data_IF_457876422367
#
_entry.id   IF_457876422367
#
_cell.length_a   1.000
_cell.length_b   1.000
_cell.length_c   1.000
_cell.angle_alpha   90.00
_cell.angle_beta   90.00
_cell.angle_gamma   90.00
#
_symmetry.space_group_name_H-M   'P 1'
#
loop_
_entity.id
_entity.type
_entity.pdbx_description
1 polymer ?
#
# COMPACT_ATOMS: atom_id res chain seq x y z
N UNK A 1 -43.67 -28.07 0.96
CA UNK A 1 -43.82 -27.08 1.65
C UNK A 1 -42.49 -26.16 1.61
N UNK A 2 -42.69 -24.99 1.35
CA UNK A 2 -41.52 -24.27 0.99
C UNK A 2 -41.10 -23.18 2.19
N UNK A 3 -39.61 -23.96 2.78
CA UNK A 3 -38.80 -23.29 3.87
C UNK A 3 -38.44 -21.98 3.26
N UNK A 4 -38.52 -20.66 3.88
CA UNK A 4 -37.90 -20.05 3.01
C UNK A 4 -36.50 -19.53 4.04
N UNK A 5 -35.52 -19.22 3.00
CA UNK A 5 -33.93 -19.16 3.30
C UNK A 5 -34.15 -17.38 3.30
N UNK A 6 -34.25 -17.20 4.80
CA UNK A 6 -34.45 -15.62 4.62
C UNK A 6 -33.74 -15.22 6.26
N UNK A 7 -32.57 -15.78 6.41
CA UNK A 7 -31.71 -15.53 7.81
C UNK A 7 -30.08 -15.47 7.76
N UNK A 8 -29.76 -15.15 6.24
CA UNK A 8 -28.23 -14.73 6.12
C UNK A 8 -28.37 -13.33 5.33
N UNK A 9 -29.44 -12.66 4.72
CA UNK A 9 -28.71 -11.46 3.88
C UNK A 9 -28.98 -10.60 5.18
N UNK A 10 -28.94 -10.12 6.51
CA UNK A 10 -28.62 -9.25 7.28
C UNK A 10 -27.25 -9.56 7.85
N UNK A 11 -26.54 -10.17 8.17
CA UNK A 11 -24.85 -10.19 8.18
C UNK A 11 -24.11 -9.84 6.97
N UNK A 12 -24.27 -10.37 6.07
CA UNK A 12 -23.66 -9.84 4.59
C UNK A 12 -24.23 -8.21 4.88
N UNK A 13 -25.16 -8.03 4.27
CA UNK A 13 -25.20 -6.65 4.25
C UNK A 13 -24.67 -5.50 5.17
N UNK A 14 -24.70 -5.87 6.81
CA UNK A 14 -23.71 -4.86 7.25
C UNK A 14 -22.41 -5.46 7.46
N UNK A 15 -21.96 -6.44 6.72
CA UNK A 15 -20.44 -6.93 6.60
C UNK A 15 -20.27 -5.75 5.37
N UNK A 16 -21.06 -5.50 3.88
CA UNK A 16 -20.45 -5.00 3.15
C UNK A 16 -20.59 -3.26 3.36
N UNK A 17 -21.50 -2.58 4.25
CA UNK A 17 -21.95 -1.71 4.78
C UNK A 17 -20.40 -1.61 5.74
N UNK A 18 -19.59 -2.04 6.17
CA UNK A 18 -18.53 -2.12 7.05
C UNK A 18 -17.35 -1.29 5.90
N UNK A 19 -17.56 -2.03 4.60
CA UNK A 19 -16.55 -1.34 3.73
C UNK A 19 -16.03 -0.15 3.73
N UNK A 20 -17.37 1.00 4.01
CA UNK A 20 -16.84 2.38 3.46
C UNK A 20 -16.22 2.80 4.49
N UNK A 21 -16.95 2.73 5.70
CA UNK A 21 -15.96 3.34 7.18
C UNK A 21 -14.77 2.98 7.31
N UNK A 22 -14.47 1.31 7.06
CA UNK A 22 -12.90 0.48 7.01
C UNK A 22 -11.96 1.30 5.96
N UNK A 23 -13.22 1.70 4.26
CA UNK A 23 -12.02 2.57 3.00
C UNK A 23 -11.50 3.90 3.80
N UNK A 24 -12.55 4.26 4.61
CA UNK A 24 -12.25 5.83 5.04
C UNK A 24 -11.10 6.04 5.66
N UNK A 25 -11.16 4.87 7.19
CA UNK A 25 -9.79 4.75 8.02
C UNK A 25 -8.71 4.22 7.44
N UNK A 26 -8.89 3.34 6.38
CA UNK A 26 -7.52 3.04 5.49
C UNK A 26 -6.41 4.74 4.85
N UNK A 27 -7.78 5.35 4.34
CA UNK A 27 -7.28 5.95 3.53
C UNK A 27 -6.46 7.05 4.44
N UNK A 28 -7.27 7.52 5.78
CA UNK A 28 -6.85 8.23 6.77
C UNK A 28 -5.45 8.03 7.40
N UNK A 29 -5.73 6.84 7.45
CA UNK A 29 -4.38 6.18 8.08
C UNK A 29 -2.90 6.32 7.31
N UNK A 30 -3.17 5.61 6.13
CA UNK A 30 -2.43 5.94 4.79
C UNK A 30 -1.99 7.16 4.73
N UNK A 31 -2.71 8.88 4.43
CA UNK A 31 -2.42 9.55 4.57
C UNK A 31 -1.53 10.34 5.38
N UNK A 32 -1.74 10.12 7.07
CA UNK A 32 -1.12 10.51 7.62
C UNK A 32 0.00 9.50 8.05
N UNK A 33 0.58 8.38 7.93
CA UNK A 33 1.62 7.39 7.68
C UNK A 33 2.09 7.92 6.58
N UNK A 34 1.90 8.06 5.65
CA UNK A 34 2.80 7.77 4.23
C UNK A 34 2.87 9.63 3.46
N UNK A 35 2.04 10.22 3.50
CA UNK A 35 2.04 11.50 2.88
C UNK A 35 3.52 12.05 2.96
N UNK A 36 3.60 12.83 1.93
CA UNK A 36 4.76 13.81 1.98
C UNK A 36 5.36 15.15 2.96
N UNK A 37 3.60 15.51 3.05
CA UNK A 37 3.56 16.77 4.09
C UNK A 37 3.22 16.57 5.52
N UNK A 38 3.21 15.30 5.65
CA UNK A 38 2.44 14.45 6.78
C UNK A 38 3.58 15.05 8.02
N UNK A 39 3.37 15.70 8.99
CA UNK A 39 4.23 15.85 10.84
C UNK A 39 4.32 14.36 11.11
N UNK A 40 3.48 13.06 10.90
CA UNK A 40 3.84 11.85 11.49
C UNK A 40 4.65 11.01 10.91
N UNK A 41 4.69 11.30 9.42
CA UNK A 41 5.37 10.57 8.58
C UNK A 41 7.26 11.33 9.21
N UNK A 42 7.45 12.55 9.17
CA UNK A 42 8.68 12.93 9.57
C UNK A 42 8.88 12.63 10.54
N UNK A 43 8.42 11.78 11.94
CA UNK A 43 8.61 11.68 13.26
C UNK A 43 8.58 10.38 13.23
N UNK A 44 8.69 9.11 11.99
CA UNK A 44 8.59 7.91 11.98
C UNK A 44 10.11 7.56 11.72
N UNK A 45 10.39 6.59 12.58
CA UNK A 45 12.13 6.20 12.32
C UNK A 45 12.37 5.64 10.52
N UNK A 46 13.54 6.05 10.03
CA UNK A 46 13.78 5.72 8.87
C UNK A 46 14.64 4.77 8.94
N UNK A 47 14.63 3.11 9.17
CA UNK A 47 15.17 1.99 9.11
C UNK A 47 15.16 1.65 8.03
N UNK A 48 16.10 2.26 7.83
CA UNK A 48 17.75 1.81 6.57
C UNK A 48 18.87 0.73 7.10
N UNK A 49 18.80 0.13 5.97
CA UNK A 49 19.68 -0.84 5.81
C UNK A 49 20.69 -0.33 4.39
N UNK A 50 21.83 -0.68 4.23
CA UNK A 50 22.83 -0.58 3.64
C UNK A 50 22.23 -0.81 1.56
N UNK A 51 20.98 -1.65 1.28
CA UNK A 51 20.27 -2.08 0.71
C UNK A 51 18.85 -2.49 0.05
N UNK A 52 18.35 -1.70 1.59
CA UNK A 52 16.85 -1.92 1.93
C UNK A 52 16.22 -0.94 2.96
N UNK A 53 15.46 0.25 2.30
CA UNK A 53 14.96 0.96 3.51
C UNK A 53 13.21 0.26 3.44
N UNK A 54 12.88 -0.12 4.27
CA UNK A 54 11.37 -0.62 5.33
C UNK A 54 10.60 0.15 5.38
N UNK A 55 10.79 1.46 6.26
CA UNK A 55 9.86 2.35 6.62
C UNK A 55 10.49 4.04 6.13
N UNK A 56 9.46 5.33 5.95
CA UNK A 56 8.30 4.80 5.85
C UNK A 56 7.58 4.18 4.44
N UNK A 57 8.65 3.73 3.42
CA UNK A 57 8.23 3.56 2.08
C UNK A 57 9.62 2.24 2.39
N UNK A 58 8.93 1.25 1.26
CA UNK A 58 9.98 0.42 1.31
C UNK A 58 10.50 0.43 0.04
N UNK A 59 12.04 0.81 0.02
CA UNK A 59 12.78 0.67 -1.00
C UNK A 59 13.94 0.00 -0.84
N UNK A 60 14.21 -0.72 -2.35
CA UNK A 60 15.51 -1.54 -2.41
C UNK A 60 16.56 -0.86 -3.77
N UNK A 61 17.29 -1.48 -3.22
CA UNK A 61 18.32 -0.82 -4.06
C UNK A 61 19.10 -2.24 -4.79
N UNK A 62 18.92 -2.30 -6.19
CA UNK A 62 18.78 -3.24 -7.10
C UNK A 62 19.57 -2.72 -8.53
N UNK A 63 21.17 -3.49 -8.97
CA UNK A 63 22.07 -2.79 -9.77
C UNK A 63 21.90 -1.30 -10.45
N UNK A 64 22.48 -0.41 -9.34
CA UNK A 64 22.00 0.78 -9.78
C UNK A 64 20.51 1.39 -10.30
N UNK A 65 19.96 0.84 -9.87
CA UNK A 65 18.46 1.55 -9.36
C UNK A 65 17.78 1.44 -8.24
N UNK A 66 16.87 2.63 -7.74
CA UNK A 66 16.34 2.29 -6.81
C UNK A 66 14.92 1.78 -7.01
N UNK A 67 14.31 1.06 -6.35
CA UNK A 67 13.10 0.87 -6.68
C UNK A 67 12.22 1.44 -5.43
N UNK A 68 10.89 1.90 -5.73
CA UNK A 68 10.27 2.27 -4.46
C UNK A 68 8.95 1.30 -4.61
N UNK A 69 8.81 1.00 -3.54
CA UNK A 69 7.58 -0.04 -3.98
C UNK A 69 6.63 0.69 -3.12
N UNK A 70 5.82 1.25 -3.18
CA UNK A 70 4.36 1.77 -2.88
C UNK A 70 3.77 0.72 -2.32
N UNK A 71 2.64 1.61 -1.55
CA UNK A 71 2.08 0.31 -0.66
C UNK A 71 0.71 -0.04 -1.39
N UNK A 72 0.52 1.35 -2.35
CA UNK A 72 -0.92 1.37 -3.36
C UNK A 72 -0.53 0.16 -4.68
N UNK A 73 0.36 0.15 -5.01
CA UNK A 73 0.73 -1.63 -5.82
C UNK A 73 0.92 -2.74 -4.95
N UNK A 74 1.13 -2.87 -3.73
CA UNK A 74 1.81 -4.04 -2.95
C UNK A 74 -0.14 -4.75 -2.60
N UNK A 75 -0.64 -3.51 -1.80
CA UNK A 75 -2.10 -3.23 -1.50
C UNK A 75 -3.13 -3.95 -2.39
N UNK A 76 -2.67 -3.54 -3.66
CA UNK A 76 -3.95 -4.28 -4.99
C UNK A 76 -3.32 -5.18 -5.44
N UNK A 77 -2.20 -5.81 -5.13
CA UNK A 77 -1.53 -7.10 -4.78
C UNK A 77 -2.56 -8.53 -4.26
N UNK A 78 -2.01 -7.80 -2.79
CA UNK A 78 -2.72 -8.48 -1.64
C UNK A 78 -4.66 -8.69 -1.95
N UNK A 79 -5.17 -7.18 -2.17
CA UNK A 79 -6.34 -7.36 -2.10
C UNK A 79 -6.77 -8.33 -3.73
N UNK A 80 -6.39 -8.31 -4.56
CA UNK A 80 -6.41 -9.18 -5.82
C UNK A 80 -6.54 -10.58 -5.22
N UNK A 81 -5.06 -11.21 -4.60
CA UNK A 81 -4.82 -12.59 -4.02
C UNK A 81 -5.91 -13.07 -3.41
N UNK A 82 -6.45 -11.91 -2.43
CA UNK A 82 -7.59 -12.19 -1.22
C UNK A 82 -9.01 -12.75 -1.22
N UNK A 83 -9.38 -11.90 -2.69
CA UNK A 83 -10.48 -12.90 -3.91
C UNK A 83 -10.04 -14.18 -4.02
N UNK A 84 -9.07 -14.98 -4.30
CA UNK A 84 -8.31 -15.88 -5.17
C UNK A 84 -7.94 -17.10 -3.60
N UNK A 85 -7.34 -16.37 -2.59
CA UNK A 85 -7.01 -17.02 -1.58
C UNK A 85 -7.45 -16.48 -0.23
N UNK A 86 -8.49 -17.29 0.51
CA UNK A 86 -8.36 -17.51 1.30
C UNK A 86 -7.66 -17.86 2.57
N UNK A 87 -7.15 -16.10 3.07
CA UNK A 87 -6.33 -16.19 4.16
C UNK A 87 -6.50 -15.43 5.20
N UNK A 88 -7.30 -15.82 6.25
CA UNK A 88 -7.92 -15.30 7.45
C UNK A 88 -7.96 -14.09 7.91
N UNK A 89 -6.97 -13.31 7.95
CA UNK A 89 -7.32 -11.63 8.24
C UNK A 89 -7.84 -11.32 6.94
N UNK A 90 -7.26 -11.70 5.73
CA UNK A 90 -7.43 -11.01 4.17
C UNK A 90 -8.88 -11.39 4.11
N UNK A 91 -9.77 -12.56 5.01
CA UNK A 91 -11.48 -12.71 4.34
C UNK A 91 -12.10 -11.79 4.76
N UNK A 92 -11.77 -10.91 6.08
CA UNK A 92 -12.58 -10.05 6.59
C UNK A 92 -12.99 -8.66 5.52
N UNK A 93 -14.21 -8.53 5.18
CA UNK A 93 -14.69 -6.96 4.82
C UNK A 93 -13.50 -5.96 5.36
N UNK A 94 -13.61 -5.92 6.35
CA UNK A 94 -12.71 -4.47 7.18
C UNK A 94 -11.28 -4.93 6.41
N UNK A 95 -10.62 -5.52 6.69
CA UNK A 95 -9.22 -5.43 6.06
C UNK A 95 -9.17 -5.40 4.24
N UNK A 96 -10.08 -5.62 3.57
CA UNK A 96 -10.47 -5.30 2.36
C UNK A 96 -10.26 -4.05 2.10
N UNK A 97 -11.40 -3.20 2.69
CA UNK A 97 -11.71 -1.51 2.93
C UNK A 97 -10.25 -0.88 3.31
N UNK A 98 -9.76 -1.04 4.07
CA UNK A 98 -9.02 -0.77 4.59
C UNK A 98 -7.80 -0.82 3.68
N UNK A 99 -7.04 -2.20 2.86
CA UNK A 99 -6.44 -1.98 1.69
C UNK A 99 -6.73 -1.15 0.59
N UNK A 100 -8.14 -1.42 0.49
CA UNK A 100 -8.75 -0.49 -0.45
C UNK A 100 -8.69 1.12 -0.16
N UNK A 101 -8.91 1.52 0.97
CA UNK A 101 -8.42 2.84 1.41
C UNK A 101 -7.11 3.25 1.14
N UNK A 102 -5.96 2.14 1.24
CA UNK A 102 -4.44 2.71 0.87
C UNK A 102 -4.18 2.75 -0.65
N UNK A 103 -5.28 1.84 -0.95
CA UNK A 103 -4.54 1.70 -2.45
C UNK A 103 -5.22 3.57 -3.09
N UNK A 104 -5.85 3.76 -2.72
CA UNK A 104 -6.77 5.06 -3.19
C UNK A 104 -6.07 6.09 -3.09
N UNK A 105 -5.71 5.94 -1.48
CA UNK A 105 -4.64 7.30 -1.00
C UNK A 105 -3.60 7.18 -2.21
N UNK A 106 -3.01 5.95 -2.32
CA UNK A 106 -1.40 6.47 -2.64
C UNK A 106 -1.51 6.46 -4.36
N UNK A 107 -3.14 6.30 -4.67
CA UNK A 107 -3.31 6.68 -6.40
C UNK A 107 -3.82 7.85 -6.39
N UNK A 108 -4.24 8.33 -5.38
CA UNK A 108 -4.83 10.11 -5.46
C UNK A 108 -3.37 10.89 -4.73
N UNK A 109 -2.49 10.76 -4.07
CA UNK A 109 -0.73 11.39 -4.88
C UNK A 109 -0.65 11.84 -6.33
N UNK A 110 0.29 12.88 -6.48
CA UNK A 110 0.54 13.39 -7.60
C UNK A 110 1.16 12.59 -8.71
N UNK A 111 1.80 12.31 -9.45
CA UNK A 111 2.35 11.32 -10.35
C UNK A 111 3.51 10.89 -10.06
N UNK A 112 4.52 12.06 -9.40
CA UNK A 112 5.52 12.33 -9.22
C UNK A 112 6.33 11.43 -8.08
N UNK A 113 5.46 11.55 -6.77
CA UNK A 113 5.36 10.52 -5.96
C UNK A 113 4.88 9.54 -5.87
N UNK A 114 4.50 8.71 -7.26
CA UNK A 114 3.82 7.52 -7.75
C UNK A 114 5.20 6.65 -8.20
N UNK A 115 6.12 7.25 -8.94
CA UNK A 115 7.36 6.64 -9.50
C UNK A 115 7.97 5.56 -9.21
N UNK A 116 7.85 4.35 -9.44
CA UNK A 116 8.29 2.93 -9.03
C UNK A 116 9.72 2.76 -8.66
N UNK A 117 10.09 3.46 -10.04
CA UNK A 117 11.81 3.15 -10.33
C UNK A 117 12.16 4.86 -10.47
N UNK A 118 13.30 4.60 -9.56
CA UNK A 118 14.15 5.99 -9.85
C UNK A 118 15.47 5.30 -10.52
N UNK A 119 16.42 6.36 -10.70
CA UNK A 119 17.65 5.62 -11.13
C UNK A 119 19.16 6.41 -10.04
N UNK A 120 19.50 5.34 -9.49
CA UNK A 120 20.74 5.60 -8.66
C UNK A 120 21.33 6.63 -8.94
N UNK A 121 21.78 7.71 -9.10
CA UNK A 121 22.80 8.80 -9.23
C UNK A 121 24.32 8.64 -9.01
N UNK A 122 24.25 7.29 -7.72
CA UNK A 122 25.11 7.48 -7.18
C UNK A 122 26.17 6.20 -8.41
N UNK A 123 26.04 5.48 -9.24
CA UNK A 123 26.18 4.84 -9.54
C UNK A 123 26.42 5.62 -11.11
N UNK A 124 25.46 6.12 -11.48
CA UNK A 124 25.78 7.14 -13.02
C UNK A 124 27.16 7.88 -12.45
N UNK A 125 27.32 8.54 -11.44
CA UNK A 125 28.66 9.57 -11.08
C UNK A 125 29.72 8.50 -10.81
N UNK A 126 29.84 7.42 -10.69
CA UNK A 126 30.78 6.84 -10.82
C UNK A 126 31.35 6.10 -12.52
N UNK A 127 30.67 5.97 -13.11
CA UNK A 127 29.96 5.55 -14.79
C UNK A 127 30.96 6.53 -15.69
N UNK A 128 30.40 7.93 -14.97
CA UNK A 128 30.98 9.08 -15.80
C UNK A 128 32.86 9.42 -15.27
N UNK A 129 32.87 8.91 -13.96
CA UNK A 129 33.83 9.18 -13.56
C UNK A 129 35.16 8.19 -14.32
N UNK A 130 34.80 6.93 -14.44
CA UNK A 130 36.29 6.14 -15.29
C UNK A 130 35.68 6.16 -16.73
N UNK A 131 34.96 6.54 -17.27
CA UNK A 131 35.17 7.07 -18.75
C UNK A 131 35.62 8.42 -19.42
N UNK A 132 36.49 8.69 -18.42
CA UNK A 132 37.15 10.37 -18.69
C UNK A 132 38.50 10.63 -18.14
#
# INVERSE_FOLDING_TARGET
>A
MAGSNTMNSGFSFMEYLSIIPATALGYLTFRVTTHPTSRIRKKLPNIKTKRLQVFPVIRFKLFGRVFHLHHWFSFSVILVLSFFLSVGILDFMITKGILLGGIIHGLTLPKEHRRIIYKDFSLERLTTIDNN
#
